data_IF_867733496874
#
_entry.id   IF_867733496874
#
_cell.length_a   1.000
_cell.length_b   1.000
_cell.length_c   1.000
_cell.angle_alpha   90.00
_cell.angle_beta   90.00
_cell.angle_gamma   90.00
#
_symmetry.space_group_name_H-M   'P 1'
#
loop_
_entity.id
_entity.type
_entity.pdbx_description
1 polymer ?
#
# COMPACT_ATOMS: atom_id res chain seq x y z
N UNK A 1 5.72 6.82 -3.84
CA UNK A 1 5.23 6.51 -5.14
C UNK A 1 4.33 6.67 -4.90
N UNK A 2 3.51 7.10 -6.41
CA UNK A 2 1.89 7.02 -6.80
C UNK A 2 1.76 6.30 -8.22
N UNK A 3 0.61 5.87 -8.09
CA UNK A 3 -0.22 4.86 -8.97
C UNK A 3 0.60 5.79 -10.02
N UNK A 4 0.34 7.03 -10.73
CA UNK A 4 1.21 7.61 -11.99
C UNK A 4 2.34 7.95 -12.23
N UNK A 5 3.10 7.74 -10.88
CA UNK A 5 4.57 7.10 -11.35
C UNK A 5 4.48 5.83 -11.65
N UNK A 6 3.72 4.85 -11.58
CA UNK A 6 3.82 3.13 -12.00
C UNK A 6 3.87 3.24 -13.86
N UNK A 7 3.22 4.32 -14.15
CA UNK A 7 2.95 4.36 -15.16
C UNK A 7 3.98 4.98 -16.22
N UNK A 8 5.03 5.61 -15.64
CA UNK A 8 6.19 6.20 -16.10
C UNK A 8 7.47 5.11 -16.30
N UNK A 9 7.40 4.30 -15.54
CA UNK A 9 8.21 2.91 -15.71
C UNK A 9 7.80 2.11 -16.86
N UNK A 10 8.53 1.30 -17.23
CA UNK A 10 8.69 0.31 -18.34
C UNK A 10 8.65 -1.11 -17.65
N UNK A 11 7.90 -1.95 -18.81
CA UNK A 11 7.44 -2.89 -18.23
C UNK A 11 8.19 -3.74 -17.38
N UNK A 12 9.88 -3.48 -18.25
CA UNK A 12 11.18 -4.22 -17.73
C UNK A 12 10.93 -4.03 -16.15
N UNK A 13 10.89 -2.83 -15.46
CA UNK A 13 11.45 -2.19 -14.52
C UNK A 13 10.60 -2.52 -13.67
N UNK A 14 9.40 -2.20 -13.73
CA UNK A 14 8.10 -2.71 -12.55
C UNK A 14 8.08 -4.06 -12.69
N UNK A 15 8.62 -5.17 -13.60
CA UNK A 15 8.92 -6.65 -13.30
C UNK A 15 10.17 -6.80 -12.40
N UNK A 16 11.34 -6.09 -12.49
CA UNK A 16 12.31 -6.26 -11.50
C UNK A 16 12.44 -5.48 -10.10
N UNK A 17 10.82 -4.30 -10.24
CA UNK A 17 10.77 -3.63 -8.53
C UNK A 17 9.93 -4.89 -7.70
N UNK A 18 8.78 -5.60 -8.69
CA UNK A 18 8.10 -6.01 -8.46
C UNK A 18 8.02 -7.92 -7.80
N UNK A 19 8.86 -7.93 -9.10
CA UNK A 19 9.26 -9.65 -9.47
C UNK A 19 7.44 -10.38 -10.31
N UNK A 20 6.88 -9.33 -10.51
CA UNK A 20 5.38 -9.51 -10.96
C UNK A 20 5.35 -9.15 -12.58
N UNK A 21 5.32 -9.61 -13.40
CA UNK A 21 4.85 -9.07 -15.01
C UNK A 21 4.06 -8.27 -14.32
N UNK A 22 3.88 -6.52 -16.02
CA UNK A 22 2.20 -6.11 -15.33
C UNK A 22 0.91 -6.61 -15.43
N UNK A 23 0.88 -7.73 -15.69
CA UNK A 23 -0.50 -8.08 -15.99
C UNK A 23 -0.61 -8.65 -14.62
N UNK A 24 -0.03 -9.69 -14.14
CA UNK A 24 0.43 -10.56 -12.60
C UNK A 24 -0.14 -9.38 -11.60
N UNK A 25 0.58 -8.19 -11.73
CA UNK A 25 0.85 -7.32 -10.61
C UNK A 25 -0.94 -6.43 -10.67
N UNK A 26 -1.35 -6.17 -11.90
CA UNK A 26 -3.16 -5.84 -12.14
C UNK A 26 -3.83 -7.00 -11.70
N UNK A 27 -3.34 -7.91 -11.77
CA UNK A 27 -4.25 -9.04 -10.91
C UNK A 27 -4.21 -9.28 -9.72
N UNK A 28 -3.24 -9.26 -9.20
CA UNK A 28 -3.09 -9.24 -7.73
C UNK A 28 -3.94 -8.01 -6.88
N UNK A 29 -3.20 -6.77 -7.41
CA UNK A 29 -4.15 -5.60 -7.61
C UNK A 29 -5.70 -5.41 -7.18
N UNK A 30 -6.52 -6.48 -8.15
CA UNK A 30 -7.68 -6.33 -8.75
C UNK A 30 -8.25 -7.33 -7.24
N UNK A 31 -7.76 -8.81 -6.95
CA UNK A 31 -7.65 -9.51 -5.55
C UNK A 31 -7.64 -9.01 -4.45
N UNK A 32 -6.33 -8.00 -4.28
CA UNK A 32 -6.50 -7.66 -2.79
C UNK A 32 -6.86 -6.36 -2.57
N UNK A 33 -6.70 -5.28 -3.45
CA UNK A 33 -6.97 -3.78 -3.12
C UNK A 33 -9.15 -3.69 -2.51
N UNK A 34 -9.90 -4.66 -2.86
CA UNK A 34 -10.62 -4.48 -2.47
C UNK A 34 -10.88 -4.86 -0.85
N UNK A 35 -10.04 -6.41 -0.75
CA UNK A 35 -9.98 -6.83 0.76
C UNK A 35 -9.34 -5.50 1.40
N UNK A 36 -8.95 -4.36 1.23
CA UNK A 36 -7.99 -3.46 1.97
C UNK A 36 -9.11 -2.62 2.23
N UNK A 37 -9.66 -2.43 1.13
CA UNK A 37 -10.40 -1.13 1.11
C UNK A 37 -11.92 -1.70 1.92
N UNK A 38 -12.48 -2.48 2.34
CA UNK A 38 -13.28 -2.85 2.86
C UNK A 38 -13.38 -2.33 4.50
N UNK A 39 -11.88 -2.92 5.74
CA UNK A 39 -11.73 -2.36 6.83
C UNK A 39 -11.50 -0.61 6.95
N UNK A 40 -11.22 0.15 5.51
CA UNK A 40 -11.09 1.47 5.34
C UNK A 40 -12.31 1.96 5.61
N UNK A 41 -13.18 1.74 4.60
CA UNK A 41 -14.57 2.16 4.53
C UNK A 41 -15.26 1.75 5.76
N UNK A 42 -15.44 0.49 6.48
CA UNK A 42 -16.06 0.55 8.00
C UNK A 42 -15.14 0.96 8.88
N UNK A 43 -14.05 1.37 9.14
CA UNK A 43 -13.26 2.67 9.82
C UNK A 43 -13.80 4.19 9.65
N UNK A 44 -14.35 4.53 8.21
CA UNK A 44 -14.66 5.81 8.07
C UNK A 44 -15.81 6.15 8.54
N UNK A 45 -16.95 5.00 7.65
CA UNK A 45 -18.04 5.29 8.38
C UNK A 45 -18.14 5.33 9.58
N UNK A 46 -17.36 4.22 10.83
CA UNK A 46 -17.76 4.51 11.85
C UNK A 46 -17.49 6.11 12.62
N UNK A 47 -16.30 6.58 11.67
CA UNK A 47 -15.74 7.73 12.10
C UNK A 47 -16.89 8.90 12.04
N UNK A 48 -17.79 8.89 11.13
CA UNK A 48 -18.89 9.50 10.50
C UNK A 48 -19.21 10.45 11.94
N UNK A 49 -19.51 9.77 13.15
CA UNK A 49 -19.76 10.10 13.88
C UNK A 49 -18.89 11.00 15.14
N UNK A 50 -17.47 11.06 14.74
CA UNK A 50 -16.31 11.91 15.40
C UNK A 50 -16.93 13.05 15.49
N UNK A 51 -17.40 13.93 16.20
CA UNK A 51 -17.29 15.56 16.34
C UNK A 51 -16.01 16.21 16.01
N UNK A 52 -14.34 15.50 15.61
CA UNK A 52 -13.37 16.13 14.93
C UNK A 52 -13.56 16.08 13.89
N UNK A 53 -13.63 16.95 13.10
CA UNK A 53 -13.41 17.24 11.57
C UNK A 53 -12.09 17.16 11.23
N UNK A 54 -11.18 16.23 9.95
CA UNK A 54 -10.28 16.56 9.94
C UNK A 54 -9.80 17.57 9.32
N UNK A 55 -8.70 18.35 9.67
CA UNK A 55 -8.20 19.90 9.58
C UNK A 55 -6.92 19.42 8.35
N UNK A 56 -7.21 20.13 7.38
CA UNK A 56 -5.79 19.96 6.46
C UNK A 56 -5.12 20.60 6.67
N UNK A 57 -3.65 19.75 6.63
CA UNK A 57 -2.72 20.43 7.18
C UNK A 57 -2.07 20.65 9.04
N UNK A 58 -2.83 19.27 9.75
CA UNK A 58 -2.90 19.01 11.14
C UNK A 58 -1.71 18.43 11.40
N UNK A 59 -0.66 18.41 10.51
CA UNK A 59 0.46 17.76 11.27
C UNK A 59 0.20 16.08 10.92
N UNK A 60 -0.58 15.44 10.80
CA UNK A 60 -1.19 14.28 10.52
C UNK A 60 -0.52 13.67 9.02
N UNK A 61 0.14 12.35 9.49
CA UNK A 61 0.64 12.07 8.21
C UNK A 61 -0.83 11.45 7.87
N UNK A 62 -0.41 11.56 5.93
CA UNK A 62 -1.48 10.94 5.63
C UNK A 62 -1.88 9.94 5.21
N UNK A 63 -2.84 9.40 5.52
CA UNK A 63 -3.03 8.12 5.49
C UNK A 63 -2.57 7.20 4.20
N UNK A 64 -2.00 5.91 4.91
CA UNK A 64 -1.52 5.00 3.29
C UNK A 64 -2.34 4.34 2.74
N UNK A 65 -2.58 4.94 1.50
CA UNK A 65 -3.70 3.98 0.77
C UNK A 65 -3.82 2.72 0.21
N UNK A 66 -4.38 1.93 0.07
CA UNK A 66 -4.61 0.52 -0.11
C UNK A 66 -3.59 -0.15 -1.07
N UNK A 67 -3.35 0.69 -2.20
CA UNK A 67 -2.59 0.66 -3.46
C UNK A 67 -1.34 0.68 -2.44
N UNK A 68 -0.75 1.59 -2.00
CA UNK A 68 1.02 1.44 -1.25
C UNK A 68 1.05 0.88 -0.68
N UNK A 69 -0.01 0.11 0.57
CA UNK A 69 0.11 -0.78 0.93
C UNK A 69 0.60 -2.17 0.87
N UNK A 70 -0.09 -2.24 -0.63
CA UNK A 70 0.02 -3.56 -1.54
C UNK A 70 1.93 -3.69 -2.04
N UNK A 71 2.01 -2.40 -2.56
CA UNK A 71 3.31 -2.09 -3.29
C UNK A 71 4.47 -2.47 -2.65
N UNK A 72 3.90 -1.35 -1.10
CA UNK A 72 5.23 -1.33 0.00
C UNK A 72 5.36 -3.08 0.24
N UNK A 73 4.35 -3.89 0.21
CA UNK A 73 4.24 -4.94 0.85
C UNK A 73 5.07 -6.15 0.01
N UNK A 74 4.74 -6.00 -1.48
CA UNK A 74 5.68 -6.50 -2.71
C UNK A 74 7.01 -6.15 -2.78
N UNK A 75 7.03 -5.04 -2.84
CA UNK A 75 8.55 -4.46 -2.80
C UNK A 75 9.55 -5.22 -1.46
N UNK A 76 9.21 -5.09 -0.40
CA UNK A 76 9.88 -5.33 0.85
C UNK A 76 9.97 -7.12 0.59
N UNK A 77 9.27 -8.15 0.29
CA UNK A 77 8.88 -9.46 0.06
C UNK A 77 10.25 -9.83 -1.00
N UNK A 78 9.91 -9.18 -2.05
CA UNK A 78 11.35 -9.20 -3.22
C UNK A 78 12.57 -8.82 -3.05
N UNK A 79 13.00 -7.51 -2.14
CA UNK A 79 14.08 -6.82 -1.88
C UNK A 79 14.48 -7.32 -0.39
N UNK A 80 13.70 -7.94 0.44
CA UNK A 80 14.01 -7.84 1.83
C UNK A 80 14.75 -6.15 2.41
N UNK A 81 14.21 -5.10 1.82
CA UNK A 81 15.03 -3.88 2.22
C UNK A 81 14.19 -3.55 4.02
N UNK A 82 14.84 -2.76 4.48
CA UNK A 82 14.47 -1.97 5.68
C UNK A 82 13.32 -1.69 6.01
N UNK A 83 11.90 -1.49 6.56
CA UNK A 83 10.95 -0.74 7.09
C UNK A 83 11.10 0.83 6.45
N UNK A 84 12.27 1.01 7.08
CA UNK A 84 12.31 2.23 7.19
C UNK A 84 13.21 2.93 5.40
N UNK A 85 13.89 2.08 4.74
CA UNK A 85 13.59 2.26 3.39
C UNK A 85 12.77 2.42 2.48
N UNK A 86 11.47 1.43 2.54
CA UNK A 86 10.23 1.10 1.98
C UNK A 86 9.23 2.59 2.74
N UNK A 87 9.38 2.96 3.82
CA UNK A 87 8.69 4.09 3.87
C UNK A 87 9.02 5.41 3.01
N UNK A 88 10.25 5.63 3.51
CA UNK A 88 11.02 6.77 2.69
C UNK A 88 10.46 6.97 1.04
N UNK A 89 11.04 5.60 0.53
CA UNK A 89 10.04 5.26 -1.05
C UNK A 89 9.02 5.97 -1.17
N UNK A 90 7.72 5.66 -0.14
CA UNK A 90 6.44 5.70 -0.16
C UNK A 90 6.40 7.12 0.45
N UNK A 91 7.13 8.12 1.15
CA UNK A 91 7.00 8.93 1.76
C UNK A 91 5.75 9.18 3.28
N UNK A 92 6.25 7.69 3.73
CA UNK A 92 5.85 7.16 5.07
C UNK A 92 6.16 7.40 5.93
N UNK A 93 6.03 6.82 7.60
CA UNK A 93 6.78 6.46 8.37
C UNK A 93 6.98 4.86 8.12
N UNK A 94 8.21 4.28 8.63
CA UNK A 94 8.70 2.93 9.56
C UNK A 94 7.41 1.74 9.71
N UNK A 95 6.55 2.72 10.43
CA UNK A 95 5.76 1.94 11.52
C UNK A 95 4.62 1.56 10.41
N UNK A 96 4.36 2.49 9.67
CA UNK A 96 3.53 2.98 8.27
C UNK A 96 3.82 1.53 7.33
N UNK A 97 4.85 1.36 7.07
CA UNK A 97 5.25 0.27 6.30
C UNK A 97 5.01 -0.82 6.54
N UNK A 98 5.57 -1.36 8.31
CA UNK A 98 5.30 -2.17 9.10
C UNK A 98 3.68 -2.89 9.12
N UNK A 99 3.22 -2.06 9.83
CA UNK A 99 1.55 -2.44 9.39
C UNK A 99 1.06 -2.76 8.26
N UNK A 100 1.49 -1.92 7.29
CA UNK A 100 0.96 -2.38 6.00
C UNK A 100 1.54 -3.66 5.43
N UNK A 101 2.82 -3.94 5.81
CA UNK A 101 3.49 -5.02 5.59
C UNK A 101 2.08 -6.58 6.36
N UNK A 102 2.21 -6.09 7.80
CA UNK A 102 1.12 -7.23 8.77
C UNK A 102 0.07 -7.30 8.11
N UNK A 103 -0.39 -6.05 7.40
CA UNK A 103 -2.14 -6.15 6.83
C UNK A 103 -2.53 -6.38 5.26
N UNK A 104 -1.31 -6.54 4.41
CA UNK A 104 -1.05 -7.23 3.44
C UNK A 104 -0.74 -8.44 3.57
N UNK A 105 0.14 -9.09 4.08
CA UNK A 105 0.92 -10.36 3.80
C UNK A 105 0.00 -11.46 4.21
N UNK A 106 -1.16 -11.74 5.36
CA UNK A 106 -1.86 -12.50 5.50
C UNK A 106 -2.95 -12.31 3.83
N UNK A 107 -3.26 -11.61 3.24
CA UNK A 107 -4.18 -11.62 2.39
C UNK A 107 -3.52 -11.92 0.59
N UNK A 108 -1.97 -11.58 0.98
CA UNK A 108 -1.20 -12.68 -0.29
C UNK A 108 -1.37 -14.07 -0.25
N UNK A 109 -1.02 -14.27 1.53
CA UNK A 109 -0.49 -15.73 1.47
C UNK A 109 -2.33 -16.89 1.11
N UNK A 110 -3.40 -16.08 1.47
CA UNK A 110 -4.87 -16.61 0.97
C UNK A 110 -4.87 -16.69 -0.51
N UNK A 111 -4.18 -15.88 -1.22
CA UNK A 111 -4.35 -16.18 -3.15
C UNK A 111 -3.34 -16.79 -3.65
N UNK A 112 -2.71 -18.00 -2.66
CA UNK A 112 -1.37 -19.09 -3.07
C UNK A 112 -1.48 -20.56 -2.20
#
# INVERSE_FOLDING_TARGET
MTINSLKRHSATTIKALFSLPPKVLAEVMFLVLPKLEQPRTERLQKRKERKRAFVANDGRPREVQPYQKLLMCLLYLRHNPSHEVVGRMFSVSADSSENAFAEVLPLLRDLC
#
